data_IF_851986736200
#
_entry.id   IF_851986736200
#
_cell.length_a   1.000
_cell.length_b   1.000
_cell.length_c   1.000
_cell.angle_alpha   90.00
_cell.angle_beta   90.00
_cell.angle_gamma   90.00
#
_symmetry.space_group_name_H-M   'P 1'
#
loop_
_entity.id
_entity.type
_entity.pdbx_description
1 polymer ?
#
# COMPACT_ATOMS: atom_id res chain seq x y z
N UNK A 1 14.53 39.33 0.41
CA UNK A 1 14.53 38.81 1.48
C UNK A 1 13.28 38.69 1.89
N UNK A 2 12.17 37.36 1.41
CA UNK A 2 10.83 37.13 1.49
C UNK A 2 10.70 37.12 2.92
N UNK A 3 9.58 37.87 3.49
CA UNK A 3 9.08 37.64 4.39
C UNK A 3 8.10 36.31 4.62
N UNK A 4 8.24 35.42 5.32
CA UNK A 4 7.47 34.05 5.00
C UNK A 4 6.47 34.72 6.12
N UNK A 5 4.76 34.35 5.55
CA UNK A 5 3.83 34.89 6.39
C UNK A 5 3.58 33.80 7.49
N UNK A 6 3.47 33.71 8.48
CA UNK A 6 3.70 32.93 9.63
C UNK A 6 2.20 32.77 10.09
N UNK A 7 1.36 33.11 9.61
CA UNK A 7 0.18 33.45 10.04
C UNK A 7 -0.91 32.04 10.92
N UNK A 8 -0.01 30.60 9.83
CA UNK A 8 -0.87 29.32 10.49
C UNK A 8 -0.22 29.27 11.93
N UNK A 9 0.78 29.73 12.66
CA UNK A 9 1.38 29.28 14.12
C UNK A 9 0.78 30.37 14.79
N UNK A 10 0.21 31.29 14.24
CA UNK A 10 -0.67 32.37 15.43
C UNK A 10 -1.70 31.86 16.01
N UNK A 11 -2.40 30.58 15.47
CA UNK A 11 -3.79 29.95 16.11
C UNK A 11 -3.12 28.78 17.13
N UNK A 12 -1.82 28.66 17.14
CA UNK A 12 -1.31 27.72 18.11
C UNK A 12 -0.58 28.13 19.56
N UNK A 13 -0.58 29.77 19.36
CA UNK A 13 0.07 30.81 20.22
C UNK A 13 -0.59 31.37 20.53
N UNK A 14 -1.13 30.81 21.72
CA UNK A 14 -1.64 31.13 22.84
C UNK A 14 -0.80 31.81 23.97
N UNK A 15 -1.41 33.17 24.60
CA UNK A 15 -0.50 33.70 25.53
C UNK A 15 0.82 33.18 26.07
N UNK A 16 2.06 33.20 26.06
CA UNK A 16 3.27 32.90 27.23
C UNK A 16 3.49 34.15 27.01
N UNK A 17 3.29 34.58 28.29
CA UNK A 17 4.23 35.92 28.82
C UNK A 17 5.34 35.41 29.65
N UNK A 18 6.42 35.68 28.52
CA UNK A 18 8.26 35.09 29.13
C UNK A 18 8.27 36.45 29.69
N UNK A 19 8.81 36.37 31.03
CA UNK A 19 9.43 37.13 31.85
C UNK A 19 10.81 37.55 30.92
N UNK A 20 10.90 38.98 30.39
CA UNK A 20 12.54 39.49 30.07
C UNK A 20 13.31 39.06 31.08
N UNK A 21 14.49 38.04 30.41
CA UNK A 21 15.87 37.71 31.25
C UNK A 21 16.83 38.43 30.07
N UNK A 22 17.46 40.00 29.99
CA UNK A 22 18.38 40.12 29.52
C UNK A 22 19.09 40.45 28.18
N UNK A 23 19.76 40.47 28.07
CA UNK A 23 20.60 40.83 26.89
C UNK A 23 20.90 39.49 25.68
N UNK A 24 19.93 38.13 25.81
CA UNK A 24 19.30 37.30 24.26
C UNK A 24 18.55 38.11 23.43
N UNK A 25 18.42 37.75 22.65
CA UNK A 25 17.71 38.11 21.41
C UNK A 25 16.31 37.30 21.68
N UNK A 26 15.11 38.42 22.08
CA UNK A 26 14.05 38.15 22.28
C UNK A 26 13.22 37.07 21.66
N UNK A 27 13.61 36.90 20.39
CA UNK A 27 12.80 36.32 19.03
C UNK A 27 13.54 34.96 19.30
N UNK A 28 15.25 34.56 19.24
CA UNK A 28 15.68 33.49 19.37
C UNK A 28 15.35 32.67 20.72
N UNK A 29 15.10 33.08 21.98
CA UNK A 29 14.40 33.07 23.31
C UNK A 29 13.33 32.09 22.89
N UNK A 30 12.46 33.07 22.67
CA UNK A 30 11.03 32.63 22.09
C UNK A 30 10.90 31.38 21.41
N UNK A 31 11.67 31.29 20.39
CA UNK A 31 11.49 30.27 19.80
C UNK A 31 12.37 28.95 20.10
N UNK A 32 13.42 29.12 21.17
CA UNK A 32 13.85 27.91 22.12
C UNK A 32 12.79 27.03 23.19
N UNK A 33 11.78 28.26 23.64
CA UNK A 33 11.18 28.06 24.74
C UNK A 33 10.01 27.38 24.12
N UNK A 34 9.60 27.79 23.01
CA UNK A 34 8.60 26.92 21.77
C UNK A 34 8.82 25.74 21.46
N UNK A 35 10.10 25.70 21.01
CA UNK A 35 10.85 24.37 20.31
C UNK A 35 11.08 23.37 22.52
N UNK A 36 11.36 24.02 23.33
CA UNK A 36 11.07 22.80 24.20
C UNK A 36 10.38 22.48 24.56
N UNK A 37 8.72 23.01 25.09
CA UNK A 37 7.86 22.88 25.01
C UNK A 37 7.15 22.09 23.89
N UNK A 38 6.97 22.15 23.14
CA UNK A 38 6.81 21.27 22.01
C UNK A 38 7.32 20.14 21.73
N UNK A 39 8.73 19.66 22.29
CA UNK A 39 9.66 18.77 22.89
C UNK A 39 9.11 18.32 23.66
N UNK A 40 8.69 18.84 24.81
CA UNK A 40 8.31 18.15 26.03
C UNK A 40 6.60 17.83 25.97
N UNK A 41 5.92 18.46 24.96
CA UNK A 41 4.33 18.04 24.84
C UNK A 41 3.85 16.99 24.05
N UNK A 42 5.41 16.73 22.96
CA UNK A 42 5.31 15.52 22.10
C UNK A 42 6.15 14.61 23.12
N UNK A 43 7.48 14.36 23.61
CA UNK A 43 7.38 13.58 24.20
C UNK A 43 6.59 13.07 25.61
N UNK A 44 6.09 14.30 26.29
CA UNK A 44 4.84 13.39 27.27
C UNK A 44 3.72 12.70 26.62
N UNK A 45 3.14 13.42 25.74
CA UNK A 45 2.10 12.43 24.31
C UNK A 45 3.03 11.12 24.05
N UNK A 46 4.37 10.88 23.50
CA UNK A 46 4.39 9.33 23.81
C UNK A 46 4.69 8.35 24.76
N UNK A 47 4.98 9.36 25.68
CA UNK A 47 5.33 8.39 27.18
C UNK A 47 4.26 8.29 28.26
N UNK A 48 3.05 9.30 27.78
CA UNK A 48 1.61 8.64 28.79
C UNK A 48 0.15 8.64 27.87
N UNK A 49 0.09 7.06 27.76
CA UNK A 49 -1.12 6.48 27.06
C UNK A 49 -2.76 7.78 27.76
N UNK A 50 -2.65 8.66 28.46
CA UNK A 50 -3.57 9.54 28.89
C UNK A 50 -3.99 10.33 27.81
N UNK A 51 -2.92 11.25 26.82
CA UNK A 51 -3.02 12.26 25.72
C UNK A 51 -4.34 11.83 24.82
N UNK A 52 -4.34 10.96 24.20
CA UNK A 52 -5.41 10.77 23.09
C UNK A 52 -6.21 9.44 23.61
N UNK A 53 -6.56 8.57 24.52
CA UNK A 53 -7.83 8.15 24.85
C UNK A 53 -8.89 8.99 25.83
N UNK A 54 -9.69 9.30 25.28
CA UNK A 54 -10.80 9.50 26.23
C UNK A 54 -11.91 8.76 27.12
N UNK A 55 -11.68 8.95 28.40
CA UNK A 55 -11.28 9.88 29.27
C UNK A 55 -9.63 9.46 29.57
N UNK A 56 -8.35 10.45 29.44
CA UNK A 56 -7.13 10.56 29.60
C UNK A 56 -6.98 9.50 31.28
N UNK A 57 -6.43 8.43 31.32
CA UNK A 57 -5.98 7.33 32.48
C UNK A 57 -5.04 7.21 32.55
N UNK A 58 -4.23 6.95 33.78
CA UNK A 58 -2.45 6.57 33.94
C UNK A 58 -2.63 5.12 33.64
N UNK A 59 -3.69 4.29 33.05
CA UNK A 59 -3.60 3.01 32.66
C UNK A 59 -4.84 2.85 31.92
N UNK A 60 -4.73 2.48 30.49
CA UNK A 60 -5.53 2.12 29.51
C UNK A 60 -6.62 0.58 30.01
N UNK A 61 -7.94 0.74 30.58
CA UNK A 61 -8.29 -0.60 30.30
C UNK A 61 -9.29 -0.67 29.03
N UNK A 62 -9.01 -1.35 28.48
CA UNK A 62 -9.42 -2.23 27.17
C UNK A 62 -11.13 -2.50 27.40
N UNK A 63 -11.35 -3.21 28.58
CA UNK A 63 -12.64 -3.63 28.76
C UNK A 63 -13.75 -2.29 29.48
N UNK A 64 -12.97 -1.56 29.66
CA UNK A 64 -13.95 -0.14 29.75
C UNK A 64 -13.90 1.07 28.63
N UNK A 65 -13.00 0.98 27.66
CA UNK A 65 -12.69 1.56 26.16
C UNK A 65 -13.99 1.75 25.73
N UNK A 66 -15.29 2.89 25.57
CA UNK A 66 -15.86 2.44 24.83
C UNK A 66 -15.64 3.91 23.59
N UNK A 67 -15.72 2.41 22.40
CA UNK A 67 -15.75 3.21 21.12
C UNK A 67 -16.42 4.10 20.40
N UNK A 68 -16.13 5.37 20.52
CA UNK A 68 -17.03 6.76 20.37
C UNK A 68 -17.88 6.78 19.12
N UNK A 69 -19.45 7.49 19.05
CA UNK A 69 -19.93 6.90 17.96
C UNK A 69 -19.45 7.95 16.99
N UNK A 70 -19.83 7.84 14.97
CA UNK A 70 -19.44 8.68 14.45
C UNK A 70 -19.63 10.02 13.89
N UNK A 71 -20.65 10.25 15.11
CA UNK A 71 -21.25 11.58 15.69
C UNK A 71 -20.22 12.49 16.13
N UNK A 72 -19.95 11.92 17.63
CA UNK A 72 -18.70 12.11 18.77
C UNK A 72 -17.35 12.20 18.12
N UNK A 73 -16.94 11.58 17.08
CA UNK A 73 -15.25 11.86 16.61
C UNK A 73 -15.91 12.99 15.19
N UNK A 74 -16.92 13.05 14.76
CA UNK A 74 -16.89 14.12 13.84
C UNK A 74 -17.13 15.45 14.58
N UNK A 75 -17.72 15.55 15.99
CA UNK A 75 -17.63 16.97 17.30
C UNK A 75 -15.93 17.18 17.11
N UNK A 76 -15.65 15.90 17.85
CA UNK A 76 -14.52 16.44 18.51
C UNK A 76 -13.59 16.86 17.31
N UNK A 77 -13.89 16.05 16.41
CA UNK A 77 -12.91 16.57 15.10
C UNK A 77 -12.82 17.99 14.77
N UNK A 78 -14.13 18.49 15.03
CA UNK A 78 -14.73 20.36 14.70
C UNK A 78 -14.12 20.76 15.83
N UNK A 79 -14.03 20.18 16.66
CA UNK A 79 -13.83 20.85 18.32
C UNK A 79 -12.13 21.16 18.28
N UNK A 80 -11.33 20.12 17.68
CA UNK A 80 -10.37 19.91 17.85
C UNK A 80 -9.71 21.33 16.81
N UNK A 81 -8.77 22.17 17.22
CA UNK A 81 -7.92 22.76 16.69
C UNK A 81 -6.73 22.13 15.58
N UNK A 82 -6.16 21.06 15.62
CA UNK A 82 -5.36 19.85 15.51
C UNK A 82 -5.79 18.97 14.55
N UNK A 83 -7.33 19.22 14.43
CA UNK A 83 -7.64 18.23 13.04
C UNK A 83 -8.34 16.95 13.95
N UNK A 84 -7.91 16.06 13.32
CA UNK A 84 -7.95 14.23 13.62
C UNK A 84 -6.81 13.86 13.67
N UNK A 85 -5.69 14.23 14.59
CA UNK A 85 -4.36 13.67 15.15
C UNK A 85 -4.63 12.97 16.27
N UNK A 86 -5.40 13.40 17.18
CA UNK A 86 -5.76 13.36 18.64
C UNK A 86 -6.40 11.73 17.83
N UNK A 87 -7.54 11.50 17.15
CA UNK A 87 -7.94 9.82 16.66
C UNK A 87 -7.01 9.16 16.16
N UNK A 88 -6.28 9.78 14.92
CA UNK A 88 -4.71 8.96 14.64
C UNK A 88 -3.97 8.37 15.63
N UNK A 89 -4.04 8.97 16.86
CA UNK A 89 -3.13 8.48 17.65
C UNK A 89 -3.73 7.52 18.71
N UNK A 90 -5.23 7.37 18.64
CA UNK A 90 -5.86 6.38 19.42
C UNK A 90 -5.95 5.47 18.31
N UNK A 91 -6.13 5.48 17.23
CA UNK A 91 -5.96 3.90 16.74
C UNK A 91 -4.91 3.34 16.59
N UNK A 92 -3.46 4.22 15.95
CA UNK A 92 -1.86 3.32 16.44
C UNK A 92 -1.62 3.29 17.60
N UNK A 93 -2.48 3.78 18.50
CA UNK A 93 -2.20 3.38 19.78
C UNK A 93 -2.58 1.34 20.31
N UNK A 94 -4.14 2.18 19.64
CA UNK A 94 -4.95 0.65 20.33
C UNK A 94 -4.17 -0.61 19.10
N UNK A 95 -3.98 -0.39 17.92
CA UNK A 95 -3.05 -1.56 17.27
C UNK A 95 -1.61 -2.09 17.78
N UNK A 96 -1.07 -0.66 18.54
CA UNK A 96 0.33 -1.51 18.77
C UNK A 96 0.25 -1.92 19.97
N UNK A 97 -0.83 -1.83 21.04
CA UNK A 97 -0.62 -2.45 22.13
C UNK A 97 -2.16 -3.91 21.74
N UNK A 98 -1.53 -4.31 20.51
CA UNK A 98 -2.94 -5.71 20.07
C UNK A 98 -4.13 -5.84 20.15
N UNK A 99 -4.51 -4.81 20.87
CA UNK A 99 -6.38 -4.43 20.64
C UNK A 99 -6.78 -4.47 19.57
N UNK A 100 -6.89 -5.64 18.45
CA UNK A 100 -7.38 -5.23 16.97
C UNK A 100 -8.77 -4.95 16.87
N UNK A 101 -9.13 -5.73 17.28
CA UNK A 101 -11.15 -5.41 17.51
C UNK A 101 -11.18 -4.36 17.50
N UNK A 102 -10.83 -3.73 18.70
CA UNK A 102 -10.90 -2.38 19.56
C UNK A 102 -10.25 -1.23 18.30
N UNK A 103 -9.14 -1.33 18.14
CA UNK A 103 -8.79 -0.69 16.50
C UNK A 103 -9.65 -0.59 15.64
N UNK A 104 -9.88 -2.01 14.94
CA UNK A 104 -10.53 -1.47 13.70
C UNK A 104 -12.33 -1.63 13.99
N UNK A 105 -12.97 -1.66 15.15
CA UNK A 105 -14.40 -0.90 15.28
C UNK A 105 -14.22 0.36 15.37
N UNK A 106 -13.13 1.26 16.18
CA UNK A 106 -13.29 2.73 16.26
C UNK A 106 -12.53 3.12 14.79
N UNK A 107 -11.42 2.59 14.15
CA UNK A 107 -11.58 2.96 12.71
C UNK A 107 -12.58 2.65 11.91
N UNK A 108 -13.55 1.83 12.43
CA UNK A 108 -14.48 1.73 11.10
C UNK A 108 -15.88 3.35 11.76
N UNK A 109 -15.64 3.69 12.94
CA UNK A 109 -16.88 4.75 13.67
C UNK A 109 -15.55 6.00 13.35
N UNK A 110 -14.75 6.06 12.83
CA UNK A 110 -13.91 6.98 12.37
C UNK A 110 -14.00 7.32 10.92
N UNK A 111 -14.20 6.32 9.91
CA UNK A 111 -13.95 6.02 8.29
C UNK A 111 -15.80 6.71 8.02
N UNK A 112 -16.60 6.09 8.85
CA UNK A 112 -18.41 6.45 8.90
C UNK A 112 -18.51 7.83 9.41
N UNK A 113 -17.64 8.53 9.85
CA UNK A 113 -17.44 9.83 10.32
C UNK A 113 -17.14 10.92 8.99
N UNK A 114 -16.32 9.99 8.49
CA UNK A 114 -15.69 10.43 7.20
C UNK A 114 -16.42 9.93 5.85
N UNK A 115 -17.84 9.66 5.87
CA UNK A 115 -18.10 9.26 5.12
C UNK A 115 -17.80 8.14 3.97
N UNK A 116 -16.95 7.45 4.70
CA UNK A 116 -16.45 6.35 3.88
C UNK A 116 -17.82 5.51 3.70
N UNK A 117 -18.07 5.03 2.74
CA UNK A 117 -19.03 4.37 2.52
C UNK A 117 -18.68 2.64 2.65
N UNK A 118 -19.59 1.99 3.31
CA UNK A 118 -19.65 0.32 3.22
C UNK A 118 -20.42 0.06 3.16
N UNK A 119 -21.07 -1.31 2.50
CA UNK A 119 -21.92 -1.77 1.75
C UNK A 119 -22.82 -2.57 3.06
N UNK A 120 -23.14 -1.48 4.27
CA UNK A 120 -23.71 -2.53 5.31
C UNK A 120 -25.12 -3.26 5.10
N UNK A 121 -25.65 -4.74 5.92
CA UNK A 121 -26.44 -4.90 5.03
C UNK A 121 -26.54 -5.89 3.91
N UNK A 122 -25.43 -5.49 3.16
CA UNK A 122 -25.28 -6.63 1.85
C UNK A 122 -24.71 -7.51 2.51
N UNK A 123 -24.92 -9.03 1.86
CA UNK A 123 -25.01 -10.12 1.91
C UNK A 123 -23.14 -10.56 0.65
N UNK A 124 -23.25 -9.53 0.09
CA UNK A 124 -22.06 -9.68 -1.04
C UNK A 124 -21.14 -9.77 -0.61
N UNK A 125 -20.24 -10.20 -0.56
CA UNK A 125 -18.69 -10.78 -0.15
C UNK A 125 -17.82 -10.07 -1.03
N UNK A 126 -16.58 -9.93 -0.69
CA UNK A 126 -15.66 -8.47 -0.90
C UNK A 126 -15.38 -9.19 -2.62
N UNK A 127 -15.64 -7.85 -3.57
CA UNK A 127 -15.47 -8.14 -5.04
C UNK A 127 -14.50 -7.22 -5.32
N UNK A 128 -14.06 -7.59 -6.90
CA UNK A 128 -13.05 -6.51 -7.56
C UNK A 128 -13.46 -5.48 -7.39
N UNK A 129 -12.63 -4.24 -7.50
CA UNK A 129 -12.65 -2.92 -7.56
C UNK A 129 -12.57 -2.52 -8.68
N UNK A 130 -13.30 -1.77 -9.64
CA UNK A 130 -12.83 -1.23 -11.12
C UNK A 130 -12.79 -0.09 -10.85
N UNK A 131 -11.43 0.43 -10.08
CA UNK A 131 -11.01 1.66 -9.78
C UNK A 131 -10.68 2.61 -11.03
N UNK A 132 -10.97 2.20 -11.87
CA UNK A 132 -10.76 3.28 -13.12
C UNK A 132 -11.95 3.82 -13.72
N UNK A 133 -13.39 3.68 -12.91
CA UNK A 133 -14.21 4.05 -13.37
C UNK A 133 -14.75 5.03 -11.88
N UNK A 134 -13.65 5.17 -10.93
CA UNK A 134 -14.25 5.97 -9.62
C UNK A 134 -13.90 7.55 -10.37
N UNK A 135 -15.00 8.35 -8.98
CA UNK A 135 -14.57 9.50 -9.43
C UNK A 135 -13.54 10.17 -8.56
N UNK A 136 -12.35 10.65 -8.83
CA UNK A 136 -11.34 11.06 -8.23
C UNK A 136 -11.37 12.24 -7.68
N UNK A 137 -12.16 12.96 -8.15
CA UNK A 137 -12.31 14.50 -7.44
C UNK A 137 -13.06 14.35 -6.24
N UNK A 138 -12.24 15.07 -5.03
CA UNK A 138 -12.43 15.02 -3.88
C UNK A 138 -14.05 16.05 -3.92
N UNK A 139 -15.19 15.48 -3.02
CA UNK A 139 -16.50 16.62 -3.10
C UNK A 139 -15.80 17.99 -2.14
N UNK A 140 -16.73 18.82 -2.35
CA UNK A 140 -16.64 20.06 -1.21
C UNK A 140 -16.87 19.20 0.10
N UNK A 141 -17.42 18.61 0.38
CA UNK A 141 -18.39 17.69 1.92
C UNK A 141 -17.00 17.19 2.51
N UNK A 142 -16.35 16.34 1.60
CA UNK A 142 -14.87 15.73 1.80
C UNK A 142 -13.87 16.97 2.30
N UNK A 143 -13.73 17.74 1.48
CA UNK A 143 -12.59 19.11 2.04
C UNK A 143 -13.28 19.86 3.18
N UNK A 144 -14.08 19.71 3.52
CA UNK A 144 -14.59 20.25 4.67
C UNK A 144 -14.31 19.80 5.88
N UNK A 145 -14.93 17.90 6.06
CA UNK A 145 -14.62 17.22 6.80
C UNK A 145 -12.88 17.33 7.82
N UNK A 146 -12.37 17.57 6.94
CA UNK A 146 -10.48 17.65 7.42
C UNK A 146 -9.99 18.66 6.49
N UNK A 147 -8.97 19.07 7.21
CA UNK A 147 -8.12 19.98 6.88
C UNK A 147 -6.98 19.43 6.65
N UNK A 148 -6.64 18.07 7.14
CA UNK A 148 -5.27 17.11 6.68
C UNK A 148 -5.67 15.58 6.41
N UNK A 149 -5.57 15.93 5.06
CA UNK A 149 -6.30 14.24 4.71
C UNK A 149 -5.43 13.09 4.44
N UNK A 150 -4.06 13.73 4.59
CA UNK A 150 -3.20 12.84 5.04
C UNK A 150 -2.91 11.75 6.43
N UNK A 151 -3.42 12.25 7.72
CA UNK A 151 -3.99 11.45 9.17
C UNK A 151 -5.16 10.68 8.42
N UNK A 152 -6.39 10.94 7.94
CA UNK A 152 -7.34 10.33 7.21
C UNK A 152 -6.63 9.01 6.61
N UNK A 153 -5.74 8.94 5.42
CA UNK A 153 -5.24 7.71 5.15
C UNK A 153 -4.54 6.99 6.06
N UNK A 154 -3.85 7.37 7.59
CA UNK A 154 -3.19 6.74 7.96
C UNK A 154 -3.79 5.63 8.75
N UNK A 155 -5.15 7.00 9.17
CA UNK A 155 -6.02 6.11 10.26
C UNK A 155 -6.94 4.56 9.55
N UNK A 156 -6.80 4.93 8.24
CA UNK A 156 -7.55 3.89 7.35
C UNK A 156 -7.03 2.77 7.40
N UNK A 157 -5.51 3.25 7.12
CA UNK A 157 -4.40 2.01 6.88
C UNK A 157 -4.25 1.54 8.11
N UNK A 158 -4.35 1.96 9.66
CA UNK A 158 -3.96 1.17 10.67
C UNK A 158 -5.29 0.42 10.60
N UNK A 159 -6.99 1.01 10.32
CA UNK A 159 -7.66 -0.16 10.31
C UNK A 159 -7.64 -1.23 9.29
N UNK A 160 -7.08 -1.58 8.04
CA UNK A 160 -6.64 -2.00 7.42
C UNK A 160 -5.92 -3.56 8.00
N UNK A 161 -4.59 -2.56 8.44
CA UNK A 161 -3.66 -3.40 9.46
C UNK A 161 -4.21 -4.47 10.82
N UNK A 162 -5.11 -3.72 11.31
CA UNK A 162 -6.25 -3.94 12.05
C UNK A 162 -6.52 -5.83 11.45
N UNK A 163 -7.90 -5.17 10.14
CA UNK A 163 -8.30 -6.26 9.37
C UNK A 163 -7.68 -7.53 8.96
N UNK A 164 -6.54 -7.04 9.00
CA UNK A 164 -5.83 -7.86 8.61
C UNK A 164 -5.02 -8.61 9.05
N UNK A 165 -4.74 -8.67 10.41
CA UNK A 165 -4.42 -9.16 11.69
C UNK A 165 -5.46 -10.53 12.04
N UNK A 166 -7.26 -9.84 12.01
CA UNK A 166 -7.88 -10.32 12.76
C UNK A 166 -8.01 -11.62 11.77
N UNK A 167 -8.30 -11.28 10.43
CA UNK A 167 -8.21 -12.54 9.28
C UNK A 167 -7.32 -13.28 9.30
N UNK A 168 -5.64 -12.99 9.77
CA UNK A 168 -5.19 -14.34 9.79
C UNK A 168 -4.86 -14.50 11.25
N UNK A 169 -5.65 -14.12 12.19
CA UNK A 169 -5.27 -15.06 13.59
C UNK A 169 -5.97 -16.05 13.45
N UNK A 170 -5.98 -17.08 14.38
CA UNK A 170 -6.49 -18.74 14.39
C UNK A 170 -7.44 -18.78 15.65
N UNK A 171 -8.75 -19.55 15.95
CA UNK A 171 -9.61 -19.05 14.45
C UNK A 171 -9.49 -17.81 13.85
N UNK A 172 -10.08 -17.75 12.76
CA UNK A 172 -9.89 -16.54 12.03
C UNK A 172 -11.04 -15.67 12.51
N UNK A 173 -10.96 -14.49 13.06
CA UNK A 173 -12.87 -13.68 13.07
C UNK A 173 -13.24 -13.23 12.00
N UNK A 174 -14.62 -13.38 11.95
CA UNK A 174 -15.18 -13.02 10.68
C UNK A 174 -15.94 -12.24 10.45
N UNK A 175 -16.33 -11.59 12.31
CA UNK A 175 -16.99 -10.45 12.32
C UNK A 175 -16.47 -9.92 13.44
N UNK A 176 -16.44 -8.53 13.65
CA UNK A 176 -16.65 -7.58 14.75
C UNK A 176 -17.92 -6.51 15.16
N UNK A 177 -17.95 -6.12 16.08
CA UNK A 177 -18.99 -5.06 16.90
C UNK A 177 -18.43 -3.77 16.17
N UNK A 178 -19.22 -2.79 15.47
CA UNK A 178 -18.84 -2.08 15.47
C UNK A 178 -20.08 -0.57 14.88
N UNK A 179 -19.97 0.67 14.67
CA UNK A 179 -20.96 1.50 14.45
C UNK A 179 -21.67 1.33 13.27
N UNK A 180 -23.11 1.13 12.77
CA UNK A 180 -23.52 1.51 11.61
C UNK A 180 -24.70 2.24 11.62
N UNK A 181 -24.86 2.99 10.49
CA UNK A 181 -25.99 4.17 9.84
C UNK A 181 -26.85 3.50 10.19
N UNK A 182 -27.69 4.07 10.63
CA UNK A 182 -29.76 3.77 10.35
C UNK A 182 -29.98 4.03 9.50
N UNK A 183 -30.91 3.23 8.28
CA UNK A 183 -31.07 3.54 7.26
C UNK A 183 -32.84 4.66 7.28
N UNK A 184 -33.06 4.59 8.25
CA UNK A 184 -34.33 5.58 8.23
C UNK A 184 -33.72 6.43 9.28
N UNK A 185 -33.02 7.00 10.22
CA UNK A 185 -33.05 8.00 11.14
C UNK A 185 -31.57 8.52 10.98
N UNK A 186 -31.09 9.84 11.56
CA UNK A 186 -30.09 10.49 11.32
C UNK A 186 -28.97 9.88 12.89
N UNK A 187 -29.25 8.38 13.06
CA UNK A 187 -28.09 7.80 14.03
C UNK A 187 -27.40 6.23 13.75
N UNK A 188 -26.71 6.36 14.86
CA UNK A 188 -26.07 4.73 14.32
C UNK A 188 -26.11 4.29 15.04
N UNK A 189 -26.59 2.71 15.55
CA UNK A 189 -26.23 1.30 16.16
C UNK A 189 -25.15 0.97 16.29
N UNK A 190 -24.60 0.29 17.25
CA UNK A 190 -23.62 -0.99 17.61
C UNK A 190 -24.49 -2.34 17.39
N UNK A 191 -23.31 -2.74 16.05
CA UNK A 191 -23.84 -4.22 15.61
C UNK A 191 -23.03 -5.25 15.15
N UNK A 192 -22.65 -6.41 15.22
CA UNK A 192 -22.24 -7.04 14.33
C UNK A 192 -22.40 -6.67 12.66
N UNK A 193 -20.74 -6.79 12.12
CA UNK A 193 -20.20 -6.68 10.89
C UNK A 193 -19.21 -7.82 10.45
N UNK A 194 -19.83 -8.40 9.08
CA UNK A 194 -19.14 -8.97 8.39
C UNK A 194 -17.34 -8.47 8.14
N UNK A 195 -16.29 -9.09 8.30
CA UNK A 195 -14.93 -8.46 7.87
C UNK A 195 -14.92 -8.22 6.68
N UNK A 196 -15.53 -8.64 5.55
CA UNK A 196 -15.70 -8.56 4.12
C UNK A 196 -16.01 -7.71 3.82
N UNK A 197 -17.27 -6.99 4.45
CA UNK A 197 -17.96 -5.66 4.10
C UNK A 197 -17.07 -4.76 4.59
N UNK A 198 -16.24 -4.64 5.36
CA UNK A 198 -15.40 -3.33 5.80
C UNK A 198 -14.30 -3.52 4.76
N UNK A 199 -13.61 -4.97 4.52
CA UNK A 199 -12.25 -5.02 3.39
C UNK A 199 -12.75 -4.02 2.13
N UNK A 200 -13.84 -4.52 1.85
CA UNK A 200 -15.04 -3.91 0.24
C UNK A 200 -14.65 -2.17 0.41
N UNK A 201 -15.29 -1.94 1.92
CA UNK A 201 -15.46 -0.04 2.16
C UNK A 201 -13.58 0.29 2.30
N UNK A 202 -12.99 -0.10 2.91
CA UNK A 202 -11.78 0.20 2.74
C UNK A 202 -10.78 -0.29 1.78
N UNK A 203 -10.72 -0.98 1.02
CA UNK A 203 -10.24 -1.31 -0.68
C UNK A 203 -10.68 -0.18 -1.50
N UNK A 204 -11.92 0.30 -1.52
CA UNK A 204 -12.73 0.76 -2.46
C UNK A 204 -12.56 2.35 -2.17
N UNK A 205 -12.01 2.72 -0.93
CA UNK A 205 -11.61 4.35 -0.71
C UNK A 205 -10.34 4.33 -0.62
N UNK A 206 -9.39 3.08 -0.34
CA UNK A 206 -7.86 2.66 -0.64
C UNK A 206 -7.48 3.27 -1.37
N UNK A 207 -8.00 2.49 -2.68
CA UNK A 207 -7.82 2.22 -4.06
C UNK A 207 -8.02 3.86 -4.96
N UNK A 208 -9.32 4.49 -4.76
CA UNK A 208 -9.81 5.65 -5.27
C UNK A 208 -8.29 6.55 -4.42
N UNK A 209 -7.78 6.62 -3.28
CA UNK A 209 -6.93 7.37 -2.49
C UNK A 209 -5.44 7.24 -3.54
N UNK A 210 -5.25 6.06 -3.58
CA UNK A 210 -3.90 5.58 -4.02
C UNK A 210 -3.68 6.25 -5.53
N UNK A 211 -4.62 6.22 -6.56
CA UNK A 211 -5.12 6.80 -7.82
C UNK A 211 -5.03 7.99 -7.72
N UNK A 212 -5.44 8.68 -6.74
CA UNK A 212 -5.75 9.86 -6.99
C UNK A 212 -4.30 10.65 -5.99
N UNK A 213 -3.56 9.67 -5.68
CA UNK A 213 -2.16 10.36 -5.15
C UNK A 213 -1.07 10.22 -6.73
N UNK A 214 -1.71 9.23 -7.44
CA UNK A 214 -1.07 8.83 -8.10
C UNK A 214 -1.04 9.94 -9.38
N UNK A 215 -1.81 10.77 -9.23
CA UNK A 215 -1.90 11.82 -10.78
C UNK A 215 -2.87 12.16 -11.30
N UNK A 216 -4.23 10.89 -11.21
CA UNK A 216 -5.33 10.24 -11.41
C UNK A 216 -6.52 11.82 -11.85
N UNK A 217 -6.61 12.76 -12.59
CA UNK A 217 -7.43 13.54 -12.40
C UNK A 217 -9.16 13.32 -12.73
N UNK A 218 -9.30 12.66 -14.17
CA UNK A 218 -10.51 12.75 -14.63
C UNK A 218 -11.03 11.25 -15.05
N UNK A 219 -10.18 10.45 -15.06
CA UNK A 219 -10.43 8.97 -15.50
C UNK A 219 -9.78 7.77 -15.66
N UNK A 220 -9.11 7.22 -14.48
CA UNK A 220 -7.14 6.72 -14.81
C UNK A 220 -6.68 7.89 -15.41
N UNK A 221 -5.20 6.56 -15.67
CA UNK A 221 -4.07 7.59 -16.14
C UNK A 221 -3.69 7.44 -17.43
N UNK A 222 -5.49 8.21 -18.24
CA UNK A 222 -5.58 8.21 -19.10
C UNK A 222 -4.46 8.91 -20.41
N UNK A 223 -4.39 8.62 -21.39
CA UNK A 223 -3.15 8.69 -22.22
C UNK A 223 -1.68 8.32 -22.21
N UNK A 224 -1.43 7.68 -21.41
CA UNK A 224 -0.33 7.18 -21.20
C UNK A 224 0.44 6.34 -22.78
N UNK A 225 -0.83 5.23 -23.27
CA UNK A 225 -1.41 5.15 -24.52
C UNK A 225 -1.90 5.43 -25.28
N UNK A 226 -0.55 6.54 -26.65
CA UNK A 226 -1.01 7.24 -27.74
C UNK A 226 -0.73 6.44 -28.78
N UNK A 227 -1.41 6.85 -30.00
CA UNK A 227 -1.68 6.09 -30.96
C UNK A 227 -0.81 6.92 -31.82
N UNK A 228 0.04 6.10 -32.47
CA UNK A 228 1.35 6.86 -33.34
C UNK A 228 0.75 7.24 -34.87
N UNK A 229 0.95 8.15 -35.88
CA UNK A 229 0.23 8.04 -37.00
C UNK A 229 0.46 6.91 -38.14
N UNK A 230 1.61 5.78 -37.75
CA UNK A 230 0.73 4.41 -38.02
C UNK A 230 0.31 3.51 -37.97
N UNK A 231 -0.63 4.16 -37.00
CA UNK A 231 -1.46 3.74 -36.22
C UNK A 231 -1.18 2.36 -35.01
N UNK A 232 -0.38 2.40 -35.13
CA UNK A 232 0.77 1.39 -33.90
C UNK A 232 0.24 2.06 -32.05
N UNK A 233 0.00 1.06 -31.46
CA UNK A 233 0.00 1.91 -29.67
C UNK A 233 1.44 1.93 -29.37
N UNK A 234 1.93 3.34 -28.74
CA UNK A 234 3.40 3.30 -28.43
C UNK A 234 2.74 4.08 -26.51
N UNK A 235 3.87 4.27 -26.12
CA UNK A 235 3.88 4.67 -24.42
C UNK A 235 4.29 6.64 -24.58
N UNK A 236 3.66 7.05 -24.12
CA UNK A 236 3.82 8.84 -23.88
C UNK A 236 4.79 8.95 -22.88
N UNK A 237 6.12 8.62 -22.79
CA UNK A 237 6.82 8.51 -21.57
C UNK A 237 7.09 9.69 -20.77
N UNK A 238 7.01 11.29 -21.84
CA UNK A 238 6.29 12.38 -20.78
C UNK A 238 5.73 12.23 -20.02
N UNK A 239 4.10 11.48 -20.18
CA UNK A 239 3.33 11.56 -18.99
C UNK A 239 3.89 10.21 -18.21
N UNK A 240 4.20 9.06 -18.87
CA UNK A 240 4.88 8.71 -18.03
C UNK A 240 5.86 9.08 -16.65
N UNK A 241 6.95 9.91 -16.81
CA UNK A 241 7.66 10.73 -16.16
C UNK A 241 6.95 11.91 -15.00
N UNK A 242 5.71 12.38 -15.87
CA UNK A 242 4.97 13.69 -15.36
C UNK A 242 3.99 12.79 -13.85
N UNK A 243 3.99 11.68 -13.80
CA UNK A 243 2.88 11.07 -13.30
C UNK A 243 3.18 10.92 -11.59
N UNK A 244 2.91 11.02 -10.75
CA UNK A 244 3.40 10.90 -9.05
C UNK A 244 3.51 9.64 -8.18
N UNK A 245 4.06 8.74 -9.09
CA UNK A 245 3.83 7.42 -8.52
C UNK A 245 3.60 7.47 -6.39
N UNK A 246 4.55 8.95 -6.21
CA UNK A 246 5.22 8.17 -4.65
C UNK A 246 4.05 9.00 -3.31
N UNK A 247 2.73 9.21 -4.21
CA UNK A 247 1.57 9.59 -3.31
C UNK A 247 0.91 8.80 -2.26
N UNK A 248 1.52 8.34 -1.18
CA UNK A 248 0.44 6.69 -0.97
C UNK A 248 0.72 5.63 -0.79
N UNK A 249 2.04 5.28 -1.05
CA UNK A 249 3.04 4.21 -1.33
C UNK A 249 2.36 2.82 0.25
N UNK A 250 2.08 3.27 1.07
CA UNK A 250 2.25 2.81 2.87
C UNK A 250 0.72 2.57 2.95
N UNK A 251 -0.01 3.04 2.18
CA UNK A 251 -1.79 2.71 1.63
C UNK A 251 -1.84 1.73 0.70
N UNK A 252 -1.18 1.93 -0.12
CA UNK A 252 -1.05 0.71 -1.44
C UNK A 252 -0.95 -0.53 -1.19
N UNK A 253 0.60 -0.47 -0.36
CA UNK A 253 1.23 -1.84 0.12
C UNK A 253 0.15 -2.60 0.88
N UNK A 254 -0.85 -2.08 1.88
CA UNK A 254 -1.32 -2.72 2.72
C UNK A 254 -2.75 -2.67 1.99
N UNK A 255 -3.54 -2.20 1.24
CA UNK A 255 -5.12 -2.56 0.31
C UNK A 255 -4.01 -3.54 -0.70
N UNK A 256 -3.14 -3.62 -0.84
CA UNK A 256 -2.33 -4.92 -1.91
C UNK A 256 -2.27 -6.32 -0.95
N UNK A 257 -1.99 -5.53 0.20
CA UNK A 257 -1.90 -7.50 1.42
C UNK A 257 -3.23 -7.58 2.05
N UNK A 258 -4.57 -6.65 1.73
CA UNK A 258 -5.65 -6.50 2.12
C UNK A 258 -6.35 -7.82 0.79
N UNK A 259 -6.54 -7.08 -0.34
CA UNK A 259 -6.72 -7.66 -1.73
C UNK A 259 -6.55 -8.92 -1.48
N UNK A 260 -5.11 -9.16 -1.72
CA UNK A 260 -4.51 -10.56 -1.42
C UNK A 260 -5.35 -11.36 -0.71
N UNK A 261 -5.14 -11.05 0.67
CA UNK A 261 -5.97 -12.31 1.71
C UNK A 261 -7.46 -12.23 1.19
N UNK A 262 -8.21 -11.69 0.67
CA UNK A 262 -9.36 -11.43 -0.10
C UNK A 262 -9.57 -12.26 -1.42
N UNK A 263 -8.41 -12.54 -2.23
CA UNK A 263 -8.06 -13.36 -3.28
C UNK A 263 -9.30 -12.57 -4.37
N UNK A 264 -8.36 -10.92 -4.39
CA UNK A 264 -8.85 -10.19 -5.27
C UNK A 264 -8.12 -9.29 -5.93
N UNK A 265 -7.19 -10.37 -6.89
CA UNK A 265 -6.28 -10.62 -7.18
C UNK A 265 -5.96 -9.05 -8.32
N UNK A 266 -6.60 -8.60 -9.29
CA UNK A 266 -6.55 -7.51 -10.02
C UNK A 266 -6.11 -6.16 -8.90
N UNK A 267 -7.34 -6.47 -8.15
CA UNK A 267 -6.62 -5.25 -6.72
C UNK A 267 -5.43 -5.03 -6.18
N UNK A 268 -5.34 -6.53 -5.78
CA UNK A 268 -4.03 -6.83 -5.66
C UNK A 268 -2.71 -6.52 -6.45
N UNK A 269 -2.42 -6.89 -7.71
CA UNK A 269 -2.09 -6.65 -8.66
C UNK A 269 -1.75 -4.90 -8.97
N UNK A 270 -2.86 -4.15 -8.93
CA UNK A 270 -2.41 -3.17 -9.08
C UNK A 270 -2.08 -1.91 -7.89
N UNK A 271 -2.11 -2.71 -6.46
CA UNK A 271 -2.10 -2.07 -5.73
C UNK A 271 -0.18 -1.76 -5.16
N UNK A 272 0.07 -3.91 -5.27
CA UNK A 272 1.28 -3.24 -5.37
C UNK A 272 2.33 -3.03 -6.60
N UNK A 273 1.19 -3.10 -7.39
CA UNK A 273 2.37 -2.40 -9.02
C UNK A 273 2.93 -0.96 -8.75
N UNK A 274 1.61 -0.29 -8.14
CA UNK A 274 1.85 1.25 -7.73
C UNK A 274 2.85 1.28 -6.60
N UNK A 275 2.77 0.48 -5.74
CA UNK A 275 4.06 0.58 -4.43
C UNK A 275 5.21 0.65 -5.59
N UNK A 276 5.37 -0.07 -6.00
CA UNK A 276 6.75 -1.07 -6.85
C UNK A 276 6.84 0.46 -7.60
N UNK A 277 6.16 1.00 -8.31
CA UNK A 277 6.66 1.85 -8.91
C UNK A 277 6.81 2.97 -8.46
N UNK A 278 6.36 3.25 -7.17
CA UNK A 278 7.14 4.44 -6.43
C UNK A 278 8.16 4.60 -5.80
N UNK A 279 8.28 3.11 -4.61
CA UNK A 279 9.92 2.42 -4.10
C UNK A 279 10.90 1.63 -4.67
N UNK A 280 10.66 1.59 -5.79
CA UNK A 280 11.62 0.16 -6.59
C UNK A 280 11.20 -1.37 -6.18
N UNK A 281 12.14 -1.83 -7.06
CA UNK A 281 11.89 -3.61 -7.10
C UNK A 281 12.19 -4.07 -5.32
N UNK A 282 11.00 -4.05 -4.34
CA UNK A 282 11.07 -4.80 -3.56
C UNK A 282 10.88 -5.78 -3.20
N UNK A 283 11.99 -7.24 -2.90
CA UNK A 283 11.56 -8.54 -2.97
C UNK A 283 10.14 -9.22 -2.43
N UNK A 284 10.38 -8.86 -1.09
CA UNK A 284 8.63 -8.98 -0.98
C UNK A 284 7.65 -8.72 -1.24
N UNK A 285 7.45 -7.34 -2.31
CA UNK A 285 5.96 -7.30 -2.44
C UNK A 285 6.09 -7.45 -4.18
N UNK A 286 7.45 -8.26 -4.65
CA UNK A 286 7.76 -8.49 -5.61
C UNK A 286 7.39 -10.20 -5.31
N UNK A 287 7.91 -10.65 -4.47
CA UNK A 287 7.25 -12.42 -4.01
C UNK A 287 5.53 -11.93 -4.37
N UNK A 288 4.98 -11.28 -3.60
CA UNK A 288 3.52 -11.38 -3.70
C UNK A 288 3.06 -10.92 -5.16
N UNK A 289 3.55 -10.00 -5.72
CA UNK A 289 2.85 -10.02 -6.94
C UNK A 289 3.31 -10.85 -8.27
N UNK A 290 3.88 -12.22 -7.98
CA UNK A 290 4.43 -13.76 -8.51
C UNK A 290 3.10 -14.20 -8.12
N UNK A 291 2.83 -14.09 -7.07
CA UNK A 291 1.67 -14.84 -6.14
C UNK A 291 0.32 -14.33 -6.82
N UNK A 292 0.16 -13.43 -7.16
CA UNK A 292 -1.30 -12.44 -7.77
C UNK A 292 -1.16 -12.90 -8.84
N UNK A 293 -0.15 -12.81 -9.77
CA UNK A 293 -0.01 -12.43 -11.11
C UNK A 293 -0.29 -13.85 -11.97
N UNK A 294 -0.32 -15.14 -10.79
CA UNK A 294 0.00 -16.54 -11.36
C UNK A 294 -1.42 -16.96 -10.72
N UNK A 295 -1.83 -16.68 -9.31
CA UNK A 295 -3.35 -16.60 -9.59
C UNK A 295 -4.28 -16.17 -10.57
N UNK A 296 -3.94 -14.74 -10.82
CA UNK A 296 -5.20 -14.28 -11.39
C UNK A 296 -5.24 -15.04 -13.27
N UNK A 297 -3.61 -15.34 -13.49
CA UNK A 297 -3.42 -16.24 -14.62
C UNK A 297 -4.44 -17.48 -14.96
N UNK A 298 -4.71 -18.07 -14.05
CA UNK A 298 -5.02 -19.29 -13.59
C UNK A 298 -6.69 -19.25 -13.62
N UNK A 299 -6.84 -17.60 -13.29
CA UNK A 299 -8.11 -17.32 -13.08
C UNK A 299 -8.78 -17.23 -14.39
N UNK A 300 -8.07 -16.82 -15.38
CA UNK A 300 -8.07 -16.36 -16.93
C UNK A 300 -7.79 -17.26 -17.84
N UNK A 301 -7.28 -18.54 -17.65
CA UNK A 301 -6.76 -19.65 -18.49
C UNK A 301 -7.67 -19.97 -19.33
N UNK A 302 -9.10 -19.95 -19.27
CA UNK A 302 -10.10 -20.09 -19.79
C UNK A 302 -10.64 -18.94 -21.08
N UNK A 303 -9.84 -18.25 -20.85
CA UNK A 303 -10.73 -16.37 -21.70
C UNK A 303 -9.31 -15.96 -23.01
N UNK A 304 -8.57 -15.79 -22.38
CA UNK A 304 -7.04 -14.93 -22.96
C UNK A 304 -5.95 -15.86 -23.17
N UNK A 305 -5.57 -16.39 -23.82
CA UNK A 305 -4.16 -17.29 -24.00
C UNK A 305 -2.99 -16.31 -23.91
N UNK A 306 -2.98 -15.21 -24.54
CA UNK A 306 -2.33 -14.53 -24.84
C UNK A 306 -1.84 -13.25 -23.53
N UNK A 307 -3.28 -13.07 -22.40
CA UNK A 307 -3.09 -11.76 -21.38
C UNK A 307 -2.14 -13.18 -20.09
N UNK A 308 -2.54 -14.53 -20.37
CA UNK A 308 -2.12 -15.83 -19.77
C UNK A 308 -0.53 -15.66 -19.89
N UNK A 309 -0.54 -15.66 -21.05
CA UNK A 309 1.35 -15.89 -21.45
C UNK A 309 2.02 -14.37 -20.47
N UNK A 310 1.81 -13.62 -20.37
CA UNK A 310 2.16 -12.08 -20.57
C UNK A 310 2.19 -11.90 -19.05
N UNK A 311 1.27 -12.29 -18.17
CA UNK A 311 0.72 -12.38 -16.73
C UNK A 311 1.88 -13.72 -16.30
N UNK A 312 2.36 -14.51 -16.91
CA UNK A 312 3.22 -15.52 -16.61
C UNK A 312 4.24 -15.14 -17.09
N UNK A 313 4.57 -14.61 -17.83
CA UNK A 313 6.34 -13.37 -18.18
C UNK A 313 6.32 -12.84 -16.49
N UNK A 314 5.79 -12.19 -16.81
CA UNK A 314 5.64 -10.67 -15.57
C UNK A 314 5.70 -11.76 -14.30
N UNK A 315 5.01 -12.57 -14.03
CA UNK A 315 5.52 -13.34 -12.95
C UNK A 315 6.86 -13.94 -12.49
N UNK A 316 7.36 -15.19 -13.74
CA UNK A 316 8.73 -15.18 -13.44
C UNK A 316 9.57 -13.86 -13.13
N UNK A 317 9.16 -12.61 -14.26
CA UNK A 317 10.45 -11.61 -14.06
C UNK A 317 10.74 -10.85 -12.47
N UNK A 318 9.30 -11.14 -12.40
CA UNK A 318 9.25 -10.55 -10.67
C UNK A 318 10.05 -11.71 -9.78
N UNK A 319 9.63 -12.88 -9.86
CA UNK A 319 10.63 -14.03 -8.83
C UNK A 319 11.98 -13.40 -9.31
N UNK A 320 12.55 -13.55 -10.47
CA UNK A 320 13.98 -13.04 -10.64
C UNK A 320 14.81 -11.96 -10.32
N UNK A 321 13.44 -10.72 -10.16
CA UNK A 321 13.83 -9.47 -9.96
C UNK A 321 13.49 -9.35 -8.25
N UNK A 322 13.13 -10.11 -7.81
CA UNK A 322 12.85 -10.66 -5.90
C UNK A 322 14.41 -11.31 -5.67
N UNK A 323 14.62 -12.25 -6.14
CA UNK A 323 16.05 -12.71 -6.03
C UNK A 323 17.49 -11.88 -6.32
N UNK A 324 17.46 -10.76 -6.75
CA UNK A 324 18.13 -10.18 -7.27
C UNK A 324 18.20 -9.09 -6.13
N UNK A 325 16.81 -8.34 -5.79
CA UNK A 325 16.84 -7.54 -4.50
C UNK A 325 16.62 -8.38 -3.53
N UNK A 326 16.78 -8.92 -2.86
CA UNK A 326 16.15 -9.73 -1.35
C UNK A 326 17.68 -9.61 -1.33
N UNK A 327 18.02 -9.16 0.39
CA UNK A 327 19.33 -8.86 1.26
C UNK A 327 20.04 -10.35 1.06
N UNK A 328 21.66 -10.61 0.56
CA UNK A 328 22.52 -12.01 0.49
C UNK A 328 21.96 -12.16 1.50
N UNK A 329 21.45 -12.15 2.91
CA UNK A 329 21.56 -13.26 4.09
C UNK A 329 19.99 -13.81 4.01
N UNK A 330 19.52 -13.17 3.36
CA UNK A 330 17.93 -14.19 3.04
C UNK A 330 17.84 -14.96 1.87
N UNK A 331 18.55 -14.66 1.01
CA UNK A 331 18.47 -15.66 -0.40
C UNK A 331 18.22 -16.63 -0.51
N UNK A 332 18.96 -17.36 0.36
CA UNK A 332 18.40 -18.91 0.54
C UNK A 332 17.12 -19.37 1.27
N UNK A 333 16.58 -18.33 2.27
CA UNK A 333 15.29 -18.39 2.93
C UNK A 333 14.66 -18.59 1.60
N UNK A 334 14.46 -17.07 0.63
CA UNK A 334 13.59 -17.26 -0.56
C UNK A 334 13.70 -17.98 -1.63
N UNK A 335 14.79 -18.51 -1.93
CA UNK A 335 15.18 -19.58 -2.86
C UNK A 335 14.28 -20.78 -2.19
N UNK A 336 14.43 -21.35 -1.14
CA UNK A 336 13.62 -22.50 -0.08
C UNK A 336 12.23 -22.48 -0.04
N UNK A 337 11.74 -20.80 -0.41
CA UNK A 337 10.01 -20.33 -0.31
C UNK A 337 9.42 -20.66 -1.80
N UNK A 338 10.47 -20.43 -2.88
CA UNK A 338 10.42 -20.28 -4.46
C UNK A 338 10.45 -21.80 -4.89
N UNK A 339 11.34 -22.18 -5.05
CA UNK A 339 12.30 -23.71 -5.54
C UNK A 339 12.05 -25.11 -4.86
N UNK A 340 12.10 -24.76 -3.46
CA UNK A 340 11.26 -26.25 -2.65
C UNK A 340 10.57 -26.39 -2.56
N UNK A 341 9.80 -25.06 -1.54
CA UNK A 341 8.67 -25.09 -1.05
C UNK A 341 7.25 -24.95 -2.01
N UNK A 342 7.69 -24.20 -3.37
CA UNK A 342 6.49 -24.09 -4.38
C UNK A 342 5.36 -23.20 -3.82
N UNK A 343 5.75 -22.44 -2.61
CA UNK A 343 4.29 -21.18 -2.49
C UNK A 343 4.24 -20.11 -3.11
N UNK A 344 4.99 -19.59 -3.99
CA UNK A 344 4.70 -18.72 -4.64
C UNK A 344 4.32 -18.99 -6.38
N UNK A 345 5.45 -19.55 -7.04
CA UNK A 345 4.84 -19.94 -8.54
C UNK A 345 4.63 -21.63 -8.88
N UNK A 346 3.87 -21.58 -9.95
CA UNK A 346 3.47 -23.30 -9.90
C UNK A 346 4.98 -24.12 -10.21
N UNK A 347 4.86 -25.42 -9.45
CA UNK A 347 5.84 -26.60 -9.11
C UNK A 347 6.37 -26.77 -10.88
N UNK A 348 5.39 -27.11 -11.37
CA UNK A 348 5.51 -27.44 -12.75
C UNK A 348 6.41 -26.42 -13.64
N UNK A 349 6.40 -24.81 -13.50
CA UNK A 349 7.47 -24.07 -14.20
C UNK A 349 8.82 -24.22 -13.29
N UNK A 350 8.87 -24.67 -11.82
CA UNK A 350 10.51 -24.76 -11.77
C UNK A 350 10.96 -26.08 -12.31
N UNK A 351 9.90 -27.09 -12.37
CA UNK A 351 10.35 -28.59 -12.69
C UNK A 351 10.86 -28.32 -14.64
N UNK A 352 10.11 -27.50 -15.01
CA UNK A 352 10.41 -27.22 -16.42
C UNK A 352 11.56 -26.85 -16.45
N UNK A 353 12.17 -25.25 -15.74
CA UNK A 353 13.29 -24.72 -15.64
C UNK A 353 14.41 -25.74 -15.46
N UNK A 354 14.07 -27.28 -14.54
CA UNK A 354 15.61 -27.52 -13.96
C UNK A 354 16.12 -28.48 -15.47
N UNK A 355 15.27 -28.45 -15.74
CA UNK A 355 15.68 -29.83 -17.14
C UNK A 355 16.89 -29.24 -17.79
N UNK A 356 17.99 -29.68 -18.01
CA UNK A 356 18.89 -29.45 -18.88
C UNK A 356 18.89 -28.86 -19.88
N UNK A 357 18.25 -29.42 -20.80
CA UNK A 357 17.84 -28.43 -22.32
C UNK A 357 17.00 -27.72 -22.47
N UNK A 358 16.12 -27.12 -21.45
CA UNK A 358 14.98 -26.18 -21.11
C UNK A 358 15.49 -25.17 -21.49
N UNK A 359 15.12 -24.66 -22.58
CA UNK A 359 15.27 -23.03 -23.00
C UNK A 359 14.26 -22.21 -22.90
N UNK A 360 14.18 -20.93 -22.35
CA UNK A 360 12.83 -20.44 -21.78
C UNK A 360 12.96 -19.16 -23.58
N UNK A 361 11.50 -20.04 -23.70
CA UNK A 361 11.17 -19.07 -25.35
C UNK A 361 10.41 -17.93 -24.36
N UNK A 362 10.24 -17.04 -25.22
CA UNK A 362 9.80 -15.18 -25.19
C UNK A 362 8.53 -15.20 -26.23
N UNK A 363 7.43 -15.81 -25.49
CA UNK A 363 6.09 -15.31 -26.65
C UNK A 363 5.99 -14.04 -27.05
N UNK A 364 6.52 -12.93 -26.70
CA UNK A 364 6.74 -11.67 -27.35
C UNK A 364 7.61 -11.17 -27.91
N UNK A 365 7.76 -10.59 -29.37
CA UNK A 365 8.76 -9.86 -29.47
C UNK A 365 9.78 -8.58 -28.70
N UNK A 366 8.78 -8.44 -28.36
CA UNK A 366 9.78 -7.10 -27.44
C UNK A 366 8.48 -6.67 -26.68
N UNK A 367 9.03 -6.00 -25.27
CA UNK A 367 8.05 -5.37 -24.33
C UNK A 367 6.82 -4.78 -24.56
N UNK A 368 6.74 -3.94 -26.12
CA UNK A 368 5.51 -3.36 -26.33
C UNK A 368 4.41 -4.19 -27.11
N UNK A 369 4.74 -5.23 -27.43
CA UNK A 369 4.23 -6.51 -27.88
C UNK A 369 3.91 -7.63 -26.64
N UNK A 370 4.51 -7.68 -25.20
CA UNK A 370 4.08 -7.73 -24.53
C UNK A 370 3.01 -6.96 -23.49
N UNK A 371 3.12 -5.36 -23.68
CA UNK A 371 2.67 -4.39 -23.10
C UNK A 371 1.10 -4.85 -23.69
N UNK A 372 0.86 -4.31 -25.12
CA UNK A 372 -0.17 -4.38 -25.96
C UNK A 372 -0.60 -5.34 -26.29
N UNK A 373 -0.03 -6.31 -26.28
CA UNK A 373 -1.01 -7.55 -26.90
C UNK A 373 -1.23 -8.54 -25.80
N UNK A 374 -0.90 -8.43 -24.66
CA UNK A 374 -0.99 -9.14 -23.74
C UNK A 374 -1.35 -8.24 -22.74
N UNK A 375 -1.05 -7.20 -21.85
CA UNK A 375 -1.45 -6.85 -20.45
C UNK A 375 -2.92 -6.04 -20.51
N UNK A 376 -2.48 -5.33 -21.78
CA UNK A 376 -3.59 -4.66 -22.60
C UNK A 376 -4.33 -4.98 -23.72
N UNK A 377 -4.66 -6.34 -23.61
CA UNK A 377 -5.65 -6.70 -24.36
C UNK A 377 -7.02 -6.82 -23.49
N UNK A 378 -7.78 -6.73 -24.33
CA UNK A 378 -9.23 -6.58 -24.14
C UNK A 378 -9.86 -7.57 -24.19
N UNK A 379 -10.38 -7.85 -22.84
CA UNK A 379 -11.37 -9.18 -22.25
C UNK A 379 -12.61 -8.51 -22.10
N UNK A 380 -13.55 -8.47 -23.19
CA UNK A 380 -15.19 -7.94 -23.20
C UNK A 380 -14.92 -6.35 -23.43
N UNK A 381 -15.44 -5.47 -22.60
CA UNK A 381 -15.05 -4.17 -22.66
C UNK A 381 -13.92 -3.85 -21.41
N UNK A 382 -13.00 -4.40 -21.00
CA UNK A 382 -12.34 -4.48 -19.76
C UNK A 382 -10.40 -4.64 -20.65
N UNK A 383 -9.38 -4.16 -19.99
CA UNK A 383 -8.58 -4.40 -20.33
C UNK A 383 -8.15 -5.41 -18.78
N UNK A 384 -7.32 -6.62 -19.50
CA UNK A 384 -6.39 -7.95 -18.05
C UNK A 384 -6.05 -6.87 -17.36
N UNK A 385 -5.49 -5.80 -17.34
CA UNK A 385 -5.27 -5.01 -16.31
C UNK A 385 -5.07 -3.33 -16.91
N UNK A 386 -5.03 -2.57 -15.90
CA UNK A 386 -5.31 -0.78 -16.07
C UNK A 386 -3.92 -0.27 -17.07
N UNK A 387 -4.88 0.73 -17.73
CA UNK A 387 -3.17 0.83 -18.74
C UNK A 387 -2.11 1.08 -17.92
N UNK A 388 -2.32 2.41 -17.18
CA UNK A 388 -1.51 2.41 -16.09
C UNK A 388 -0.82 1.22 -15.34
N UNK A 389 -1.13 0.39 -14.86
CA UNK A 389 -0.51 -1.03 -14.40
C UNK A 389 0.38 -1.23 -14.95
N UNK A 390 -0.08 -2.03 -16.53
CA UNK A 390 0.51 -2.27 -17.32
C UNK A 390 1.91 -1.18 -17.91
N UNK A 391 2.04 -0.11 -18.29
CA UNK A 391 2.93 0.86 -18.27
C UNK A 391 3.28 0.94 -17.56
N UNK A 392 3.24 0.87 -15.74
CA UNK A 392 4.10 0.79 -14.72
C UNK A 392 5.06 0.11 -14.23
N UNK A 393 4.47 -1.64 -15.05
CA UNK A 393 5.03 -2.71 -15.09
C UNK A 393 5.88 -2.81 -15.86
N UNK A 394 5.87 -2.39 -17.20
CA UNK A 394 6.97 -2.68 -17.78
C UNK A 394 8.07 -1.75 -18.21
N UNK A 395 7.26 -0.27 -18.21
CA UNK A 395 8.18 0.35 -18.40
C UNK A 395 8.72 1.86 -17.17
N UNK A 396 8.01 1.07 -15.56
CA UNK A 396 8.63 1.98 -14.56
C UNK A 396 9.80 1.27 -13.86
N UNK A 397 8.95 -0.22 -13.10
CA UNK A 397 9.23 -0.90 -12.70
C UNK A 397 10.37 -1.91 -12.91
N UNK A 398 10.60 -2.54 -14.14
CA UNK A 398 11.48 -3.33 -14.51
C UNK A 398 12.59 -2.79 -15.81
N UNK A 399 11.92 -1.05 -16.10
CA UNK A 399 12.68 -0.52 -16.61
C UNK A 399 14.05 -0.09 -16.75
N UNK A 400 14.60 -0.36 -15.05
CA UNK A 400 15.70 -0.37 -14.65
C UNK A 400 16.39 -1.51 -14.20
N UNK A 401 15.54 -2.74 -14.43
CA UNK A 401 16.60 -3.76 -14.34
C UNK A 401 16.84 -4.64 -15.80
N UNK A 402 17.51 -3.98 -16.85
CA UNK A 402 18.09 -4.28 -17.92
C UNK A 402 16.51 -4.89 -18.90
N UNK A 403 15.71 -4.27 -18.51
CA UNK A 403 14.18 -5.02 -19.18
C UNK A 403 13.80 -6.28 -18.49
N UNK A 404 12.40 -6.08 -18.91
CA UNK A 404 11.16 -6.97 -17.93
C UNK A 404 11.67 -8.49 -18.78
N UNK A 405 11.77 -8.43 -20.37
CA UNK A 405 11.88 -9.69 -20.95
C UNK A 405 13.24 -10.26 -20.71
N UNK A 406 14.32 -9.35 -20.33
CA UNK A 406 15.93 -10.19 -20.37
C UNK A 406 15.56 -10.61 -18.62
N UNK A 407 14.87 -10.10 -17.90
CA UNK A 407 14.56 -11.02 -16.35
C UNK A 407 13.83 -12.33 -16.59
N UNK A 408 13.30 -12.07 -17.79
CA UNK A 408 12.10 -13.47 -17.99
C UNK A 408 13.10 -14.42 -18.35
N UNK A 409 13.56 -14.29 -19.35
CA UNK A 409 14.94 -15.06 -19.68
C UNK A 409 16.01 -15.18 -19.26
N UNK A 410 16.41 -14.95 -18.20
CA UNK A 410 16.99 -15.29 -16.97
C UNK A 410 16.43 -16.50 -15.49
N UNK A 411 15.31 -16.64 -15.73
CA UNK A 411 14.42 -17.77 -15.10
C UNK A 411 14.75 -19.35 -14.78
N UNK A 412 15.53 -19.51 -15.73
CA UNK A 412 15.59 -20.94 -15.72
C UNK A 412 17.04 -20.88 -15.26
N UNK A 413 18.07 -20.07 -15.32
CA UNK A 413 18.96 -19.91 -15.27
C UNK A 413 18.95 -19.57 -13.61
N UNK A 414 18.69 -18.71 -13.02
CA UNK A 414 18.53 -18.46 -11.32
C UNK A 414 17.20 -20.03 -10.80
N UNK A 415 16.43 -20.76 -10.92
CA UNK A 415 15.68 -21.64 -10.98
C UNK A 415 17.08 -22.70 -10.71
N UNK A 416 17.98 -23.04 -11.16
CA UNK A 416 19.19 -23.81 -11.54
C UNK A 416 20.19 -23.38 -10.11
N UNK A 417 20.01 -22.55 -10.34
CA UNK A 417 21.67 -21.46 -9.37
C UNK A 417 21.16 -21.75 -7.90
N UNK A 418 19.82 -21.55 -8.08
CA UNK A 418 19.05 -21.58 -6.25
C UNK A 418 19.16 -22.91 -5.85
N UNK A 419 18.37 -23.99 -6.69
CA UNK A 419 18.52 -25.59 -6.82
C UNK A 419 19.80 -26.13 -6.21
N UNK A 420 20.64 -25.42 -7.23
CA UNK A 420 22.25 -25.99 -6.88
C UNK A 420 22.41 -25.65 -5.50
N UNK A 421 22.55 -24.16 -5.12
CA UNK A 421 22.64 -23.79 -3.53
C UNK A 421 21.81 -24.54 -2.23
N UNK A 422 20.45 -24.70 -2.51
CA UNK A 422 19.76 -25.15 -1.57
C UNK A 422 20.49 -26.55 -0.99
N UNK A 423 21.60 -27.66 -2.14
CA UNK A 423 21.72 -28.65 -1.95
C UNK A 423 23.31 -28.83 -1.37
N UNK A 424 23.91 -27.62 -1.54
CA UNK A 424 25.20 -27.22 -1.02
C UNK A 424 25.22 -26.57 0.35
N UNK A 425 25.59 -27.51 1.03
CA UNK A 425 25.35 -27.22 2.61
C UNK A 425 26.58 -26.39 3.36
N UNK A 426 27.22 -25.49 1.82
CA UNK A 426 28.56 -25.14 2.03
C UNK A 426 28.52 -23.66 2.70
N UNK A 427 29.29 -23.31 3.79
CA UNK A 427 29.26 -22.31 4.77
C UNK A 427 29.78 -20.82 4.26
N UNK A 428 30.36 -21.54 2.82
CA UNK A 428 31.15 -20.18 2.10
C UNK A 428 30.67 -18.71 1.81
N UNK A 429 28.93 -18.78 2.21
CA UNK A 429 28.05 -17.72 1.82
C UNK A 429 28.52 -16.43 2.61
N UNK A 430 29.20 -16.88 4.02
CA UNK A 430 29.89 -15.46 4.60
C UNK A 430 30.98 -15.27 4.62
N UNK A 431 31.74 -15.35 3.65
CA UNK A 431 33.10 -14.79 3.03
C UNK A 431 33.39 -14.14 1.99
N UNK A 432 32.28 -14.05 1.33
CA UNK A 432 32.27 -12.23 0.45
C UNK A 432 31.67 -11.23 0.90
N UNK A 433 31.54 -11.19 2.13
CA UNK A 433 31.30 -9.78 3.12
C UNK A 433 32.70 -9.54 3.00
N UNK A 434 34.04 -9.34 2.83
CA UNK A 434 34.98 -8.50 2.64
C UNK A 434 35.22 -7.26 1.77
N UNK A 435 34.28 -8.09 0.39
CA UNK A 435 35.33 -7.48 -0.78
C UNK A 435 34.95 -6.93 -1.67
N UNK A 436 33.21 -6.61 -1.41
CA UNK A 436 32.45 -5.45 -2.69
C UNK A 436 31.93 -4.30 -1.83
N UNK A 437 32.68 -3.38 -1.01
CA UNK A 437 32.05 -2.37 -0.77
C UNK A 437 31.99 -1.57 -2.30
N UNK A 438 32.80 -1.72 -3.22
CA UNK A 438 32.72 -0.72 -4.20
C UNK A 438 32.11 -0.35 -5.67
N UNK A 439 31.28 -1.59 -6.11
CA UNK A 439 30.26 -1.61 -6.90
C UNK A 439 29.08 -2.02 -6.70
N UNK A 440 28.41 -0.92 -7.43
CA UNK A 440 27.09 -0.27 -7.91
C UNK A 440 26.14 -1.36 -7.18
N UNK A 441 25.84 -0.86 -5.85
CA UNK A 441 24.55 -1.51 -5.03
C UNK A 441 23.90 -0.46 -4.88
N UNK A 442 22.33 -0.73 -4.93
CA UNK A 442 20.90 0.07 -5.11
C UNK A 442 21.27 0.27 -3.40
N UNK A 443 21.09 1.72 -3.28
CA UNK A 443 21.17 2.28 -2.10
C UNK A 443 19.88 2.12 -1.23
N UNK A 444 19.57 1.43 -0.59
CA UNK A 444 18.16 1.86 0.17
C UNK A 444 17.90 3.40 0.07
N UNK A 445 17.44 4.15 0.33
CA UNK A 445 16.74 5.06 0.78
C UNK A 445 15.67 5.45 1.80
N UNK A 446 16.46 5.14 2.83
CA UNK A 446 16.21 5.08 4.15
C UNK A 446 17.42 5.69 4.94
N UNK A 447 17.73 6.63 4.48
CA UNK A 447 18.43 7.33 6.08
C UNK A 447 18.89 9.38 4.92
N UNK A 448 17.35 9.55 5.48
CA UNK A 448 17.34 11.17 5.51
C UNK A 448 16.47 11.22 6.79
#
# INVERSE_FOLDING_TARGET
MAEHDLSALDGLLGEIDIEEKGSEDPRAAKIQALFQRAKAEYTAKIDTPAGFITPPSASFDAAAFQVPTPAELLAHRKADRTGSTGQEWTANYLYVQGHFELCLAYVVSFAVSMDIAFAFGSAEGAREVDTSQMALRRSKQERELSKNWGVIKDVVDVGMRALLTLRRTAPPTQHISCWVPCNSDAGYRWRQVELDTLAQGFLAFSMREVRVGAGDTRAGFSNMVVRAPDGKRGVDMDKVQQQNWTVTHGLALTAGDLALEFGLWRTAIEAHTLFLACRGAMWRVLMALAHELTAYADSLSSTCQRAVEALHVVAKAAVVAALQAVPRRRKVELAQLVVADHRVIPQAWIDAALQPDFTQQTPFDDEDALLFDGLLCMEGERTVVPEEVGVALVKVVFAKTSGLLAMYDKFPEYMREYRQRLHSHDSEWDADDAHDEDGAGLRSVRTL
#
